data_IF_060477746672
#
_entry.id   IF_060477746672
#
_cell.length_a   1.000
_cell.length_b   1.000
_cell.length_c   1.000
_cell.angle_alpha   90.00
_cell.angle_beta   90.00
_cell.angle_gamma   90.00
#
_symmetry.space_group_name_H-M   'P 1'
#
loop_
_entity.id
_entity.type
_entity.pdbx_description
1 polymer ?
#
# COMPACT_ATOMS: atom_id res chain seq x y z
N UNK A 1 19.18 32.15 -2.87
CA UNK A 1 19.49 31.37 -1.25
C UNK A 1 18.83 31.41 -0.44
N UNK A 2 18.40 32.74 -0.51
CA UNK A 2 17.24 32.85 0.44
C UNK A 2 15.88 32.15 -0.37
N UNK A 3 15.38 32.17 -1.49
CA UNK A 3 14.38 32.05 -2.15
C UNK A 3 14.03 30.10 -2.37
N UNK A 4 15.78 29.59 -2.12
CA UNK A 4 15.41 28.31 -2.42
C UNK A 4 14.93 27.95 -1.38
N UNK A 5 15.51 28.08 -0.10
CA UNK A 5 14.95 27.61 1.19
C UNK A 5 13.30 27.38 1.68
N UNK A 6 12.73 28.70 0.82
CA UNK A 6 11.25 28.71 1.03
C UNK A 6 11.03 27.75 0.16
N UNK A 7 11.26 27.50 -0.86
CA UNK A 7 10.17 26.10 -2.22
C UNK A 7 11.06 25.08 -0.87
N UNK A 8 11.57 24.43 -0.89
CA UNK A 8 12.60 23.28 0.12
C UNK A 8 11.16 23.24 1.18
N UNK A 9 10.97 24.34 1.84
CA UNK A 9 10.24 24.35 3.08
C UNK A 9 8.91 24.00 2.65
N UNK A 10 8.09 24.70 1.79
CA UNK A 10 6.59 24.35 1.26
C UNK A 10 6.45 23.20 0.63
N UNK A 11 7.55 21.96 0.26
CA UNK A 11 7.51 20.65 0.13
C UNK A 11 7.65 19.83 1.03
N UNK A 12 8.40 20.42 2.17
CA UNK A 12 8.04 19.80 3.53
C UNK A 12 7.08 19.32 4.09
N UNK A 13 5.98 20.44 3.84
CA UNK A 13 4.70 20.72 4.46
C UNK A 13 3.69 20.11 3.89
N UNK A 14 3.61 19.53 2.23
CA UNK A 14 3.24 18.78 2.07
C UNK A 14 2.57 17.09 2.24
N UNK A 15 3.11 16.73 3.64
CA UNK A 15 2.22 15.80 4.54
C UNK A 15 0.85 14.98 4.75
N UNK A 16 0.03 15.53 3.63
CA UNK A 16 -0.92 15.73 3.17
C UNK A 16 -0.96 15.22 1.89
N UNK A 17 -0.41 14.23 1.05
CA UNK A 17 -0.47 14.01 -0.31
C UNK A 17 -1.69 12.92 -0.47
N UNK A 18 -2.50 13.99 -0.52
CA UNK A 18 -4.28 13.31 -0.55
C UNK A 18 -4.05 12.81 -2.49
N UNK A 19 -4.57 11.53 -2.34
CA UNK A 19 -4.29 10.47 -3.92
C UNK A 19 -5.80 10.95 -4.53
N UNK A 20 -6.10 12.01 -5.53
CA UNK A 20 -7.68 11.97 -5.93
C UNK A 20 -8.01 10.68 -7.18
N UNK A 21 -6.75 10.22 -7.60
CA UNK A 21 -6.75 9.13 -8.59
C UNK A 21 -5.63 7.94 -8.81
N UNK A 22 -5.62 6.70 -8.76
CA UNK A 22 -4.75 6.00 -9.18
C UNK A 22 -3.91 5.69 -9.72
N UNK A 23 -4.41 6.05 -10.93
CA UNK A 23 -3.44 6.38 -12.19
C UNK A 23 -1.88 7.05 -12.06
N UNK A 24 -2.28 8.49 -11.05
CA UNK A 24 -1.42 9.27 -10.69
C UNK A 24 -0.38 8.94 -9.50
N UNK A 25 -0.73 7.79 -8.62
CA UNK A 25 0.36 7.43 -8.03
C UNK A 25 1.16 6.50 -8.35
N UNK A 26 2.54 7.07 -8.09
CA UNK A 26 3.96 7.00 -8.00
C UNK A 26 4.46 5.58 -7.27
N UNK A 27 4.43 4.50 -7.97
CA UNK A 27 4.82 3.48 -7.83
C UNK A 27 6.23 3.13 -7.17
N UNK A 28 6.38 2.61 -5.94
CA UNK A 28 7.58 2.71 -5.32
C UNK A 28 8.02 1.06 -5.29
N UNK A 29 9.36 1.01 -5.29
CA UNK A 29 10.12 -0.25 -5.09
C UNK A 29 9.82 -0.76 -3.52
N UNK A 30 9.64 -2.16 -3.35
CA UNK A 30 9.28 -2.81 -2.18
C UNK A 30 10.99 -2.58 -1.22
N UNK A 31 10.61 -1.85 -0.11
CA UNK A 31 11.62 -2.10 0.70
C UNK A 31 12.40 -3.14 1.35
N UNK A 32 13.92 -3.19 1.57
CA UNK A 32 14.20 -4.67 1.74
C UNK A 32 13.56 -5.65 3.06
N UNK A 33 13.01 -6.73 2.64
CA UNK A 33 12.18 -7.92 3.47
C UNK A 33 10.56 -7.62 3.64
N UNK A 34 10.11 -6.12 2.41
CA UNK A 34 8.43 -6.03 2.07
C UNK A 34 8.08 -6.99 1.26
N UNK A 35 9.37 -7.69 -0.06
CA UNK A 35 8.80 -8.40 -1.08
C UNK A 35 8.47 -9.56 -0.45
N UNK A 36 7.19 -9.84 -1.16
CA UNK A 36 7.02 -11.56 -0.82
C UNK A 36 5.23 -11.95 -0.36
N UNK A 37 4.95 -13.29 -0.27
CA UNK A 37 3.59 -13.33 0.20
C UNK A 37 3.23 -13.29 1.64
N UNK A 38 2.58 -12.59 2.07
CA UNK A 38 2.09 -12.04 3.46
C UNK A 38 0.33 -12.46 3.30
N UNK A 39 0.08 -13.35 4.88
CA UNK A 39 -0.98 -14.03 4.95
C UNK A 39 -1.41 -14.14 6.29
N UNK A 40 -2.81 -13.86 6.92
CA UNK A 40 -3.41 -13.60 8.08
C UNK A 40 -3.29 -14.96 8.31
N UNK A 41 -2.57 -14.75 10.00
CA UNK A 41 -2.76 -16.24 10.74
C UNK A 41 -3.60 -16.33 11.97
N UNK A 42 -4.55 -17.17 12.01
CA UNK A 42 -5.69 -17.37 12.58
C UNK A 42 -6.59 -16.20 12.39
N UNK A 43 -7.66 -16.38 13.30
CA UNK A 43 -8.88 -15.51 13.03
C UNK A 43 -8.68 -14.24 13.25
N UNK A 44 -9.39 -13.48 12.14
CA UNK A 44 -9.17 -11.69 12.08
C UNK A 44 -10.33 -11.35 12.53
N UNK A 45 -10.42 -10.41 13.47
CA UNK A 45 -11.24 -9.66 13.80
C UNK A 45 -12.28 -8.42 13.17
N UNK A 46 -11.60 -8.12 12.31
CA UNK A 46 -11.94 -7.27 10.75
C UNK A 46 -12.41 -8.41 9.64
N UNK A 47 -12.18 -9.12 9.56
CA UNK A 47 -12.63 -9.90 8.53
C UNK A 47 -14.13 -10.80 8.84
N UNK A 48 -14.76 -10.65 7.73
CA UNK A 48 -16.63 -11.35 7.82
C UNK A 48 -16.59 -12.28 8.80
N UNK A 49 -15.83 -13.67 8.90
CA UNK A 49 -15.81 -14.66 9.47
C UNK A 49 -14.48 -14.89 10.44
N UNK A 50 -14.33 -16.25 11.13
CA UNK A 50 -13.19 -16.31 12.29
C UNK A 50 -12.15 -17.28 10.86
N UNK A 51 -12.94 -18.05 9.92
CA UNK A 51 -12.43 -18.80 8.97
C UNK A 51 -11.77 -18.03 7.69
N UNK A 52 -11.86 -16.73 7.62
CA UNK A 52 -12.03 -15.56 6.54
C UNK A 52 -10.03 -15.52 6.10
N UNK A 53 -9.82 -15.42 5.64
CA UNK A 53 -8.41 -15.67 5.45
C UNK A 53 -7.85 -14.01 4.44
N UNK A 54 -7.01 -13.35 4.76
CA UNK A 54 -6.67 -12.17 3.98
C UNK A 54 -5.08 -12.47 3.52
N UNK A 55 -4.49 -12.12 2.34
CA UNK A 55 -3.20 -12.32 1.79
C UNK A 55 -2.98 -10.77 1.18
N UNK A 56 -1.58 -10.75 1.20
CA UNK A 56 -1.01 -10.45 0.12
C UNK A 56 -0.29 -10.07 -0.37
N UNK A 57 0.27 -10.24 -1.42
CA UNK A 57 1.46 -10.36 -2.73
C UNK A 57 2.26 -8.99 -2.64
N UNK A 58 3.55 -8.81 -2.64
CA UNK A 58 4.27 -7.25 -2.81
C UNK A 58 5.48 -8.30 -3.67
N UNK A 59 5.15 -7.09 -4.47
CA UNK A 59 6.71 -7.73 -5.47
C UNK A 59 7.20 -6.66 -5.76
N UNK A 60 8.70 -6.99 -5.82
CA UNK A 60 10.20 -6.38 -5.57
C UNK A 60 9.76 -4.47 -6.21
N UNK A 61 9.42 -4.34 -7.56
CA UNK A 61 9.03 -3.16 -8.36
C UNK A 61 7.65 -2.53 -7.23
N UNK A 62 7.07 -2.76 -6.47
CA UNK A 62 5.96 -2.05 -5.41
C UNK A 62 4.65 -2.79 -6.10
N UNK A 63 4.69 -3.46 -7.18
CA UNK A 63 2.67 -4.00 -7.34
C UNK A 63 2.80 -4.62 -6.15
N UNK A 64 1.45 -4.36 -6.06
CA UNK A 64 1.08 -5.37 -4.94
C UNK A 64 -0.66 -6.15 -5.43
N UNK A 65 -1.01 -7.33 -4.65
CA UNK A 65 -2.38 -7.92 -4.78
C UNK A 65 -3.22 -8.31 -3.14
N UNK A 66 -3.77 -7.36 -2.90
CA UNK A 66 -4.39 -8.13 -2.13
C UNK A 66 -5.64 -8.38 -2.12
N UNK A 67 -5.89 -10.29 -1.75
CA UNK A 67 -6.86 -10.91 -1.51
C UNK A 67 -7.14 -11.18 -0.48
N UNK A 68 -8.28 -11.62 -0.13
CA UNK A 68 -9.51 -11.65 0.64
C UNK A 68 -10.37 -12.70 0.35
N UNK A 69 -10.45 -14.25 0.99
CA UNK A 69 -11.29 -15.50 0.65
C UNK A 69 -11.77 -15.85 1.87
N UNK A 70 -12.94 -16.25 1.81
CA UNK A 70 -14.12 -17.08 2.68
C UNK A 70 -15.05 -18.26 2.04
N UNK A 71 -16.09 -17.88 1.45
CA UNK A 71 -16.92 -18.34 0.73
C UNK A 71 -16.81 -17.84 -0.50
N UNK A 72 -16.42 -16.41 -1.07
CA UNK A 72 -16.02 -16.03 -1.91
C UNK A 72 -14.58 -15.47 -1.82
N UNK A 73 -13.66 -14.86 -2.88
CA UNK A 73 -12.69 -14.48 -3.26
C UNK A 73 -12.99 -12.64 -4.03
N UNK A 74 -12.55 -12.07 -2.76
CA UNK A 74 -12.16 -10.70 -3.51
C UNK A 74 -10.92 -10.36 -3.56
N UNK A 75 -10.18 -10.09 -4.94
CA UNK A 75 -8.92 -9.64 -5.07
C UNK A 75 -8.91 -8.24 -5.81
N UNK A 76 -7.61 -7.36 -5.57
CA UNK A 76 -7.69 -6.08 -5.85
C UNK A 76 -5.74 -5.72 -6.22
N UNK A 77 -5.76 -5.47 -7.43
CA UNK A 77 -4.43 -5.02 -7.24
C UNK A 77 -4.07 -3.71 -6.83
N UNK A 78 -2.72 -3.61 -6.58
CA UNK A 78 -2.34 -2.47 -6.07
C UNK A 78 -0.99 -1.57 -6.37
N UNK A 79 -0.54 -0.74 -5.68
CA UNK A 79 0.83 -0.07 -6.20
C UNK A 79 1.27 0.45 -4.19
N UNK A 80 2.49 0.45 -4.14
CA UNK A 80 3.21 0.86 -3.06
C UNK A 80 3.52 2.24 -3.44
N UNK A 81 3.45 2.87 -2.26
CA UNK A 81 3.50 4.42 -2.68
C UNK A 81 4.16 4.70 -1.65
N UNK A 82 5.01 5.56 -1.71
CA UNK A 82 5.75 6.94 -0.62
C UNK A 82 4.90 8.06 -0.15
N UNK A 83 4.23 8.64 0.84
CA UNK A 83 3.56 9.31 1.37
C UNK A 83 3.92 10.83 2.56
#
# INVERSE_FOLDING_TARGET
>A
MKKVAIVGALLVLAGCAEVENYNDVVKTPAPAGLEGYWQSKGPQRKLVSPEAIASLVVTKEGDTLDCRQWQRVIALPGKLTML
#
